data_IF_110120377334
#
_entry.id   IF_110120377334
#
_cell.length_a   1.000
_cell.length_b   1.000
_cell.length_c   1.000
_cell.angle_alpha   90.00
_cell.angle_beta   90.00
_cell.angle_gamma   90.00
#
_symmetry.space_group_name_H-M   'P 1'
#
loop_
_entity.id
_entity.type
_entity.pdbx_description
1 polymer ?
#
# COMPACT_ATOMS: atom_id res chain seq x y z
N UNK A 1 19.29 -11.12 4.38
CA UNK A 1 17.42 -11.37 4.35
C UNK A 1 16.88 -10.63 4.57
N UNK A 2 15.83 -9.94 3.88
CA UNK A 2 14.72 -9.38 4.40
C UNK A 2 13.38 -10.47 4.92
N UNK A 3 13.24 -9.54 5.83
CA UNK A 3 12.36 -10.94 6.46
C UNK A 3 10.89 -10.34 6.57
N UNK A 4 9.70 -10.43 6.40
CA UNK A 4 8.59 -9.91 6.17
C UNK A 4 8.02 -10.10 7.36
N UNK A 5 7.73 -9.57 8.66
CA UNK A 5 6.89 -10.06 9.47
C UNK A 5 5.14 -10.10 9.09
N UNK A 6 4.71 -11.09 9.07
CA UNK A 6 3.32 -11.21 9.27
C UNK A 6 2.45 -10.36 9.66
N UNK A 7 1.71 -9.46 9.11
CA UNK A 7 0.61 -8.56 9.29
C UNK A 7 -0.70 -9.43 10.23
N UNK A 8 -0.24 -10.13 11.30
CA UNK A 8 -0.80 -10.99 12.52
C UNK A 8 -2.00 -10.32 12.92
N UNK A 9 -1.63 -9.20 13.31
CA UNK A 9 -2.54 -8.38 13.91
C UNK A 9 -4.04 -7.77 13.22
N UNK A 10 -3.90 -8.49 12.04
CA UNK A 10 -4.97 -8.08 10.76
C UNK A 10 -5.89 -9.50 11.15
N UNK A 11 -5.46 -10.74 10.81
CA UNK A 11 -5.78 -11.83 11.16
C UNK A 11 -6.76 -12.01 12.49
N UNK A 12 -5.81 -11.44 13.46
CA UNK A 12 -6.10 -11.59 14.84
C UNK A 12 -7.98 -10.65 15.11
N UNK A 13 -7.46 -9.34 14.40
CA UNK A 13 -9.23 -8.77 14.46
C UNK A 13 -10.47 -9.78 13.58
N UNK A 14 -10.19 -10.56 12.70
CA UNK A 14 -11.05 -11.19 12.01
C UNK A 14 -11.90 -12.57 13.26
N UNK A 15 -10.62 -12.50 14.50
CA UNK A 15 -10.91 -13.63 15.29
C UNK A 15 -11.54 -13.32 16.52
N UNK A 16 -12.48 -13.82 16.99
CA UNK A 16 -13.56 -12.98 18.16
C UNK A 16 -12.31 -13.48 19.81
N UNK A 17 -13.11 -12.45 20.60
CA UNK A 17 -11.53 -12.48 21.65
C UNK A 17 -11.81 -13.34 22.70
N UNK A 18 -12.79 -13.82 22.65
CA UNK A 18 -13.63 -15.24 23.37
C UNK A 18 -12.37 -16.02 23.10
N UNK A 19 -12.34 -16.43 21.80
CA UNK A 19 -11.84 -17.38 21.48
C UNK A 19 -9.77 -17.41 21.53
N UNK A 20 -9.79 -16.46 21.45
CA UNK A 20 -8.64 -15.68 21.83
C UNK A 20 -8.08 -15.94 23.06
N UNK A 21 -8.89 -15.63 24.27
CA UNK A 21 -8.65 -15.80 25.30
C UNK A 21 -9.59 -16.63 26.23
N UNK A 22 -9.99 -18.25 25.15
CA UNK A 22 -10.53 -19.30 25.89
C UNK A 22 -9.17 -19.64 27.15
N UNK A 23 -10.03 -20.01 28.51
CA UNK A 23 -9.06 -21.00 29.18
C UNK A 23 -8.72 -22.15 28.80
N UNK A 24 -9.17 -23.16 27.60
CA UNK A 24 -8.89 -23.96 27.04
C UNK A 24 -7.73 -23.86 26.18
N UNK A 25 -6.53 -24.28 25.68
CA UNK A 25 -5.29 -23.92 25.39
C UNK A 25 -5.44 -24.54 24.18
N UNK A 26 -5.89 -25.47 24.00
CA UNK A 26 -6.24 -26.05 22.35
C UNK A 26 -7.17 -25.22 21.22
N UNK A 27 -8.53 -24.39 22.46
CA UNK A 27 -9.26 -23.73 22.17
C UNK A 27 -8.24 -21.89 21.40
N UNK A 28 -7.36 -21.69 22.30
CA UNK A 28 -6.81 -20.72 21.72
C UNK A 28 -5.71 -20.60 20.53
N UNK A 29 -5.10 -22.17 20.82
CA UNK A 29 -3.59 -22.67 19.64
C UNK A 29 -4.61 -22.19 18.59
N UNK A 30 -5.96 -23.36 18.37
CA UNK A 30 -6.62 -22.97 16.86
C UNK A 30 -7.22 -21.50 16.51
N UNK A 31 -7.54 -20.69 17.77
CA UNK A 31 -7.62 -19.30 17.74
C UNK A 31 -6.80 -18.69 16.55
N UNK A 32 -5.35 -19.39 16.88
CA UNK A 32 -4.26 -18.21 16.22
C UNK A 32 -3.90 -19.12 14.99
N UNK A 33 -4.19 -20.39 14.88
CA UNK A 33 -3.64 -21.07 13.63
C UNK A 33 -4.38 -20.36 12.64
N UNK A 34 -6.19 -19.75 12.84
CA UNK A 34 -7.51 -19.24 12.37
C UNK A 34 -6.80 -17.77 11.43
N UNK A 35 -6.72 -17.69 12.70
CA UNK A 35 -5.78 -15.93 12.39
C UNK A 35 -4.20 -15.96 11.95
N UNK A 36 -3.88 -17.00 11.96
CA UNK A 36 -2.47 -16.82 10.55
C UNK A 36 -3.21 -17.34 9.25
N UNK A 37 -4.25 -18.11 9.01
CA UNK A 37 -5.16 -17.93 7.63
C UNK A 37 -6.06 -16.84 6.92
N UNK A 38 -6.25 -16.07 8.34
CA UNK A 38 -6.79 -14.44 8.17
C UNK A 38 -5.84 -13.79 7.75
N UNK A 39 -4.72 -13.67 8.23
CA UNK A 39 -4.08 -13.05 7.94
C UNK A 39 -3.42 -13.32 6.24
N UNK A 40 -3.02 -14.19 6.01
CA UNK A 40 -2.14 -15.10 4.90
C UNK A 40 -3.47 -14.23 3.61
N UNK A 41 -4.54 -14.87 3.90
CA UNK A 41 -5.56 -14.41 2.82
C UNK A 41 -5.95 -12.88 2.73
N UNK A 42 -5.95 -12.32 3.84
CA UNK A 42 -5.76 -10.64 3.67
C UNK A 42 -4.60 -10.34 2.92
N UNK A 43 -3.56 -10.72 2.82
CA UNK A 43 -2.37 -10.49 2.21
C UNK A 43 -2.42 -10.79 1.32
N UNK A 44 -3.03 -11.68 0.32
CA UNK A 44 -2.79 -12.17 -1.02
C UNK A 44 -3.72 -11.63 -1.64
N UNK A 45 -5.23 -11.05 -1.00
CA UNK A 45 -6.22 -10.09 -1.55
C UNK A 45 -5.52 -8.90 -1.71
N UNK A 46 -4.53 -8.39 -0.57
CA UNK A 46 -3.74 -6.65 -0.86
C UNK A 46 -2.43 -7.07 -1.85
N UNK A 47 -2.12 -8.22 -2.26
CA UNK A 47 -1.15 -8.64 -3.21
C UNK A 47 -1.54 -8.10 -4.69
N UNK A 48 -2.47 -8.63 -4.60
CA UNK A 48 -3.42 -8.98 -5.90
C UNK A 48 -3.95 -7.20 -6.16
N UNK A 49 -4.33 -6.42 -5.15
CA UNK A 49 -5.12 -5.03 -5.64
C UNK A 49 -3.56 -4.17 -6.05
N UNK A 50 -3.04 -4.42 -5.26
CA UNK A 50 -1.18 -3.55 -5.46
C UNK A 50 -0.96 -4.36 -7.11
N UNK A 51 -1.04 -5.41 -7.11
CA UNK A 51 -0.84 -6.09 -8.59
C UNK A 51 -1.02 -5.26 -9.98
N UNK A 52 -2.72 -5.09 -9.69
CA UNK A 52 -3.51 -4.73 -10.65
C UNK A 52 -3.19 -3.31 -10.40
N UNK A 53 -2.82 -2.71 -9.36
CA UNK A 53 -2.84 -1.39 -9.82
C UNK A 53 -1.34 -0.99 -10.42
N UNK A 54 -0.68 -1.58 -10.14
CA UNK A 54 0.78 -1.37 -10.92
C UNK A 54 0.96 -1.68 -11.99
N UNK A 55 0.32 -2.40 -12.89
CA UNK A 55 -0.26 -2.95 -14.07
C UNK A 55 -0.83 -1.75 -14.71
N UNK A 56 -1.87 -0.95 -13.71
CA UNK A 56 -2.63 0.13 -14.31
C UNK A 56 -1.66 1.15 -14.39
N UNK A 57 -0.78 1.49 -13.77
CA UNK A 57 -0.33 2.66 -13.59
C UNK A 57 1.25 2.85 -14.30
N UNK A 58 1.81 1.51 -14.66
CA UNK A 58 2.75 0.63 -15.57
C UNK A 58 2.37 1.35 -17.02
N UNK A 59 0.68 0.99 -17.55
CA UNK A 59 -0.11 1.07 -18.68
C UNK A 59 0.03 2.42 -19.09
N UNK A 60 -0.22 3.89 -17.64
CA UNK A 60 0.13 5.27 -17.98
C UNK A 60 1.49 5.79 -18.56
N UNK A 61 1.99 5.06 -18.29
CA UNK A 61 4.04 4.96 -18.56
C UNK A 61 4.13 4.65 -19.57
N UNK A 62 3.27 3.64 -20.73
CA UNK A 62 3.65 3.05 -21.60
C UNK A 62 3.84 4.26 -22.91
N UNK A 63 5.04 4.60 -23.53
CA UNK A 63 4.63 5.73 -24.57
C UNK A 63 5.76 6.88 -24.07
N UNK A 64 5.98 7.14 -22.81
CA UNK A 64 5.91 8.13 -22.22
C UNK A 64 7.51 7.99 -22.21
N UNK A 65 8.45 9.32 -22.57
CA UNK A 65 9.94 9.52 -22.92
C UNK A 65 10.46 8.73 -21.80
N UNK A 66 11.42 8.31 -22.53
CA UNK A 66 12.67 7.13 -21.42
C UNK A 66 13.33 8.42 -20.63
N UNK A 67 13.45 9.57 -20.56
CA UNK A 67 13.64 10.82 -19.40
C UNK A 67 12.83 11.03 -18.05
N UNK A 68 11.45 10.51 -18.28
CA UNK A 68 9.99 10.48 -17.42
C UNK A 68 10.68 10.69 -16.26
N UNK A 69 10.23 11.14 -15.10
CA UNK A 69 9.92 10.62 -13.54
C UNK A 69 8.83 9.68 -13.36
N UNK A 70 8.22 9.74 -14.13
CA UNK A 70 6.95 8.55 -14.24
C UNK A 70 7.15 7.51 -13.24
N UNK A 71 8.17 6.75 -13.11
CA UNK A 71 8.49 4.84 -12.77
C UNK A 71 9.10 5.96 -11.31
N UNK A 72 9.78 6.17 -11.12
CA UNK A 72 9.56 7.33 -9.75
C UNK A 72 8.82 7.19 -9.44
N UNK A 73 7.51 7.98 -10.17
CA UNK A 73 7.01 8.14 -9.01
C UNK A 73 6.12 7.14 -8.84
N UNK A 74 5.55 5.74 -9.59
CA UNK A 74 5.18 4.28 -9.25
C UNK A 74 5.46 4.04 -8.27
N UNK A 75 6.86 3.57 -8.34
CA UNK A 75 7.79 2.68 -7.25
C UNK A 75 7.66 3.36 -6.14
N UNK A 76 7.32 4.72 -6.05
CA UNK A 76 7.27 5.16 -4.94
C UNK A 76 5.64 5.43 -4.21
N UNK A 77 4.90 5.37 -5.05
CA UNK A 77 3.56 5.09 -4.90
C UNK A 77 2.79 3.40 -4.19
N UNK A 78 4.05 2.50 -5.21
CA UNK A 78 3.91 1.35 -4.69
C UNK A 78 4.75 1.19 -3.15
N UNK A 79 5.80 1.50 -2.70
CA UNK A 79 5.93 1.18 -1.75
C UNK A 79 5.80 1.98 -0.22
N UNK A 80 4.95 2.96 -0.73
CA UNK A 80 4.32 3.33 0.67
C UNK A 80 2.67 3.66 0.35
N UNK A 81 1.93 3.80 1.69
CA UNK A 81 0.89 3.69 1.13
C UNK A 81 0.05 4.74 1.36
N UNK A 82 1.03 6.13 1.36
CA UNK A 82 0.80 7.65 1.55
C UNK A 82 2.25 8.05 1.17
N UNK A 83 2.28 8.99 0.10
CA UNK A 83 3.00 9.83 -0.54
C UNK A 83 2.94 11.54 -0.44
N UNK A 84 3.66 12.54 -0.04
CA UNK A 84 3.25 13.90 -0.82
C UNK A 84 3.97 14.13 -1.87
N UNK A 85 3.38 15.38 -1.66
CA UNK A 85 4.32 15.68 -3.72
C UNK A 85 5.81 15.61 -3.21
N UNK A 86 6.69 16.63 -2.16
CA UNK A 86 7.54 16.52 -1.71
C UNK A 86 8.66 15.59 -1.46
N UNK A 87 7.41 14.67 -1.46
CA UNK A 87 8.67 13.59 -1.51
C UNK A 87 8.92 12.53 -2.55
N UNK A 88 7.67 13.04 -3.89
CA UNK A 88 7.72 12.37 -5.00
C UNK A 88 8.95 13.56 -5.80
N UNK A 89 8.90 14.56 -5.13
CA UNK A 89 9.83 15.64 -5.92
C UNK A 89 11.21 15.61 -5.51
N UNK A 90 11.46 15.16 -4.24
CA UNK A 90 12.60 15.10 -3.82
C UNK A 90 13.19 13.18 -4.39
N UNK A 91 12.38 12.56 -4.75
CA UNK A 91 12.58 10.61 -5.18
C UNK A 91 13.25 11.28 -6.95
N UNK A 92 11.83 11.78 -7.34
CA UNK A 92 12.22 12.62 -8.89
C UNK A 92 13.43 13.32 -8.93
N UNK A 93 13.80 13.95 -8.11
CA UNK A 93 14.61 15.56 -8.51
C UNK A 93 13.96 15.86 -9.12
N UNK A 94 12.71 16.53 -8.78
CA UNK A 94 11.91 17.73 -9.91
C UNK A 94 11.45 18.87 -9.07
N UNK A 95 10.55 19.58 -9.50
CA UNK A 95 9.97 20.65 -8.55
C UNK A 95 8.61 20.16 -7.82
N UNK A 96 8.52 20.63 -6.85
CA UNK A 96 6.97 20.46 -6.62
C UNK A 96 6.29 20.21 -6.88
N UNK A 97 5.84 21.70 -8.19
CA UNK A 97 4.81 21.64 -9.52
C UNK A 97 4.87 20.65 -10.47
N UNK A 98 5.99 19.53 -10.52
CA UNK A 98 6.08 18.70 -11.59
C UNK A 98 5.99 17.53 -10.60
N UNK A 99 5.78 17.42 -9.21
CA UNK A 99 5.31 16.46 -8.58
C UNK A 99 3.44 16.55 -8.91
N UNK A 100 3.36 17.29 -8.90
CA UNK A 100 1.57 17.99 -8.47
C UNK A 100 1.18 17.05 -9.67
N UNK A 101 2.10 17.30 -11.09
CA UNK A 101 1.71 17.10 -12.72
C UNK A 101 1.40 15.35 -12.36
N UNK A 102 2.78 15.06 -12.23
CA UNK A 102 3.12 13.88 -12.21
C UNK A 102 1.71 12.50 -11.27
N UNK A 103 1.74 13.30 -9.88
CA UNK A 103 0.32 12.96 -9.56
C UNK A 103 -0.75 13.06 -10.19
N UNK A 104 -1.43 13.81 -10.55
CA UNK A 104 -2.47 14.48 -11.50
C UNK A 104 -2.03 13.09 -12.92
N UNK A 105 -1.34 12.97 -13.50
CA UNK A 105 -1.26 12.23 -14.65
C UNK A 105 -1.93 10.57 -14.24
N UNK A 106 -0.54 10.48 -13.40
CA UNK A 106 -0.96 9.01 -12.81
C UNK A 106 -2.45 8.64 -12.28
N UNK A 107 -3.46 9.58 -11.69
CA UNK A 107 -4.09 9.49 -11.67
C UNK A 107 -4.55 8.87 -9.94
N UNK A 108 -3.41 9.73 -8.72
CA UNK A 108 -3.35 8.53 -7.72
C UNK A 108 -4.39 9.66 -6.79
N UNK A 109 -5.18 8.93 -5.82
CA UNK A 109 -6.46 9.26 -4.66
C UNK A 109 -5.65 10.18 -3.87
N UNK A 110 -5.85 11.35 -3.56
CA UNK A 110 -5.84 12.64 -2.73
C UNK A 110 -6.42 11.56 -0.81
N UNK A 111 -5.67 11.14 0.23
CA UNK A 111 -6.23 10.82 1.03
C UNK A 111 -6.65 11.79 1.99
N UNK A 112 -6.32 13.27 1.60
CA UNK A 112 -6.00 14.09 3.31
C UNK A 112 -7.38 15.00 3.21
N UNK A 113 -8.51 15.38 2.11
CA UNK A 113 -9.44 15.91 1.91
C UNK A 113 -9.03 17.37 2.58
N UNK A 114 -7.64 17.99 2.25
CA UNK A 114 -7.47 18.82 2.40
C UNK A 114 -6.71 19.97 1.73
N UNK A 115 -7.50 21.32 1.45
CA UNK A 115 -6.22 22.17 0.71
C UNK A 115 -4.92 22.38 0.56
N UNK A 116 -4.26 21.76 1.69
CA UNK A 116 -3.00 22.13 1.74
C UNK A 116 -2.59 20.88 2.77
N UNK A 117 -1.24 20.65 2.45
CA UNK A 117 -0.31 19.11 3.27
C UNK A 117 -1.02 18.10 2.58
N UNK A 118 -1.47 18.06 1.26
CA UNK A 118 -1.71 17.03 0.23
C UNK A 118 -0.96 16.15 0.56
N UNK A 119 -1.51 14.75 0.42
CA UNK A 119 -0.99 13.46 0.34
C UNK A 119 -1.89 12.06 -0.66
N UNK A 120 -1.11 11.36 -1.29
CA UNK A 120 -2.06 10.74 -2.21
C UNK A 120 -1.83 9.03 -2.05
N UNK A 121 -2.36 8.55 -2.86
CA UNK A 121 -2.11 6.76 -2.45
C UNK A 121 -2.82 6.23 -3.64
N UNK A 122 -2.53 5.20 -3.84
CA UNK A 122 -2.86 4.16 -4.86
C UNK A 122 -4.65 3.79 -4.66
N UNK A 123 -4.96 3.64 -3.30
CA UNK A 123 -6.10 3.17 -2.21
C UNK A 123 -7.07 3.67 -2.18
#
# INVERSE_FOLDING_TARGET
VRSHLLAFAVGLREVPRERRRASDRTVRLVAFLDAMGAAAAAGMKDIDRLTLAKRQLERKAAGKRTTSSIPVAIDLLLSRPIVSAHMIAKAAKITPRGALNLVSELGAREMTGRGRYRAWGIL
#
